data_IF_303011102041
#
_entry.id   IF_303011102041
#
_cell.length_a   1.000
_cell.length_b   1.000
_cell.length_c   1.000
_cell.angle_alpha   90.00
_cell.angle_beta   90.00
_cell.angle_gamma   90.00
#
_symmetry.space_group_name_H-M   'P 1'
#
loop_
_entity.id
_entity.type
_entity.pdbx_description
1 polymer ?
#
# COMPACT_ATOMS: atom_id res chain seq x y z
N UNK A 1 -6.06 24.39 3.41
CA UNK A 1 -6.36 23.60 3.66
C UNK A 1 -5.90 22.22 3.57
N UNK A 2 -5.65 22.35 4.14
CA UNK A 2 -4.99 20.81 3.99
C UNK A 2 -5.17 19.95 3.45
N UNK A 3 -4.46 19.63 2.85
CA UNK A 3 -5.35 17.79 2.24
C UNK A 3 -4.78 17.14 2.85
N UNK A 4 -5.23 16.67 4.27
CA UNK A 4 -5.32 15.35 4.78
C UNK A 4 -6.71 15.04 4.64
N UNK A 5 -6.44 13.38 4.15
CA UNK A 5 -7.61 12.78 4.41
C UNK A 5 -7.40 11.53 5.32
N UNK A 6 -8.48 11.65 6.33
CA UNK A 6 -8.72 10.52 7.15
C UNK A 6 -9.42 9.45 6.41
N UNK A 7 -8.50 8.16 6.69
CA UNK A 7 -9.11 7.40 6.57
C UNK A 7 -9.32 6.46 7.70
N UNK A 8 -10.54 5.20 7.48
CA UNK A 8 -10.84 4.43 8.87
C UNK A 8 -9.78 3.54 9.10
N UNK A 9 -9.61 2.40 9.77
CA UNK A 9 -8.84 1.67 9.86
C UNK A 9 -9.41 0.50 9.04
N UNK A 10 -10.85 -0.22 8.86
CA UNK A 10 -11.31 -0.69 7.46
C UNK A 10 -10.62 -0.03 6.44
N UNK A 11 -10.82 0.88 6.14
CA UNK A 11 -10.51 1.67 4.80
C UNK A 11 -8.90 1.28 4.59
N UNK A 12 -7.86 1.84 5.40
CA UNK A 12 -6.64 1.65 5.67
C UNK A 12 -6.56 0.31 5.08
N UNK A 13 -6.94 -0.79 5.83
CA UNK A 13 -6.66 -2.26 5.64
C UNK A 13 -7.35 -2.81 4.00
N UNK A 14 -8.12 -2.28 3.69
CA UNK A 14 -8.49 -2.74 2.31
C UNK A 14 -7.86 -1.89 1.31
N UNK A 15 -7.18 -0.67 1.62
CA UNK A 15 -6.08 0.04 0.78
C UNK A 15 -5.16 -0.36 0.76
N UNK A 16 -4.75 -0.99 1.93
CA UNK A 16 -3.48 -1.86 1.60
C UNK A 16 -3.34 -2.99 0.92
N UNK A 17 -4.57 -3.94 1.19
CA UNK A 17 -4.60 -5.34 0.64
C UNK A 17 -4.58 -4.93 -1.24
N UNK A 18 -5.42 -3.92 -1.60
CA UNK A 18 -5.34 -3.55 -2.95
C UNK A 18 -3.88 -3.49 -3.17
N UNK A 19 -3.34 -2.55 -2.66
CA UNK A 19 -1.76 -2.01 -3.16
C UNK A 19 -1.00 -3.33 -3.06
N UNK A 20 -1.32 -4.44 -2.25
CA UNK A 20 -0.62 -5.70 -2.40
C UNK A 20 -0.68 -6.18 -3.96
N UNK A 21 -2.38 -6.55 -3.74
CA UNK A 21 -2.89 -6.92 -5.16
C UNK A 21 -1.99 -6.67 -6.45
N UNK A 22 -2.08 -5.13 -6.35
CA UNK A 22 -1.70 -4.20 -7.80
C UNK A 22 -0.09 -5.25 -7.72
N UNK A 23 0.63 -4.93 -6.37
CA UNK A 23 2.46 -5.18 -6.60
C UNK A 23 2.19 -6.20 -6.99
N UNK A 24 1.55 -6.97 -6.90
CA UNK A 24 1.90 -8.36 -7.24
C UNK A 24 1.53 -8.73 -8.73
N UNK A 25 0.31 -8.67 -9.39
CA UNK A 25 0.27 -8.17 -10.61
C UNK A 25 1.48 -7.72 -11.63
N UNK A 26 1.38 -6.82 -10.90
CA UNK A 26 2.90 -5.74 -11.84
C UNK A 26 4.17 -6.27 -11.87
N UNK A 27 4.74 -7.15 -10.63
CA UNK A 27 5.40 -8.00 -10.89
C UNK A 27 5.80 -9.25 -11.66
N UNK A 28 4.76 -9.87 -12.04
CA UNK A 28 4.23 -10.74 -12.65
C UNK A 28 3.72 -11.50 -13.88
N UNK A 29 3.00 -10.41 -14.03
CA UNK A 29 2.41 -10.36 -15.65
C UNK A 29 3.51 -10.59 -16.58
N UNK A 30 3.19 -10.63 -17.40
CA UNK A 30 4.16 -11.19 -19.05
C UNK A 30 4.69 -9.32 -19.63
N UNK A 31 5.78 -9.49 -19.87
CA UNK A 31 6.07 -8.41 -20.68
C UNK A 31 6.46 -7.15 -19.52
N UNK A 32 6.66 -7.63 -18.11
CA UNK A 32 6.88 -6.78 -17.60
C UNK A 32 7.98 -5.88 -17.29
N UNK A 33 8.50 -4.57 -17.47
CA UNK A 33 9.67 -4.32 -17.74
C UNK A 33 10.53 -3.88 -16.47
N UNK A 34 11.41 -3.39 -16.48
CA UNK A 34 12.34 -3.09 -14.98
C UNK A 34 11.32 -1.94 -14.26
N UNK A 35 10.86 -1.09 -14.87
CA UNK A 35 10.23 0.28 -14.11
C UNK A 35 9.34 -0.77 -13.50
N UNK A 36 8.44 -1.79 -14.37
CA UNK A 36 7.34 -1.88 -13.53
C UNK A 36 7.51 -2.55 -12.05
N UNK A 37 8.83 -3.36 -12.10
CA UNK A 37 8.96 -4.32 -10.92
C UNK A 37 9.78 -3.21 -9.97
N UNK A 38 10.43 -1.97 -10.27
CA UNK A 38 10.17 -0.85 -9.48
C UNK A 38 8.95 -0.09 -8.61
N UNK A 39 8.40 -0.26 -9.50
CA UNK A 39 7.11 -0.07 -9.32
C UNK A 39 6.37 -0.80 -8.56
N UNK A 40 6.46 -1.89 -8.53
CA UNK A 40 5.64 -2.73 -7.32
C UNK A 40 6.53 -2.67 -6.41
N UNK A 41 8.04 -2.67 -6.30
CA UNK A 41 8.51 -2.43 -5.02
C UNK A 41 7.71 -1.22 -4.43
N UNK A 42 8.03 -0.31 -4.66
CA UNK A 42 7.32 1.03 -4.01
C UNK A 42 6.15 1.19 -3.60
N UNK A 43 5.09 0.44 -4.05
CA UNK A 43 3.42 0.16 -4.10
C UNK A 43 3.72 -0.90 -2.32
N UNK A 44 4.59 -1.56 -3.22
CA UNK A 44 4.71 -2.62 -1.47
C UNK A 44 5.02 -2.20 -0.29
N UNK A 45 6.43 -1.17 -0.66
CA UNK A 45 6.64 0.04 0.50
C UNK A 45 5.31 0.25 1.07
N UNK A 46 4.83 1.13 0.25
CA UNK A 46 3.68 1.86 0.44
C UNK A 46 2.72 1.03 1.36
N UNK A 47 2.22 0.00 0.80
CA UNK A 47 1.15 -0.87 1.78
C UNK A 47 1.45 -1.01 3.19
N UNK A 48 2.88 -1.72 3.04
CA UNK A 48 3.79 -1.56 4.63
C UNK A 48 3.68 -0.93 5.37
N UNK A 49 3.60 0.73 4.69
CA UNK A 49 3.92 1.95 5.52
C UNK A 49 2.62 1.74 6.51
N UNK A 50 1.96 2.10 5.12
CA UNK A 50 0.49 1.58 6.04
C UNK A 50 -0.76 1.30 7.29
N UNK A 51 -0.36 -0.18 6.78
CA UNK A 51 0.06 -1.22 7.88
C UNK A 51 0.51 -0.53 9.27
N UNK A 52 1.78 -0.34 9.34
CA UNK A 52 2.44 0.22 10.33
C UNK A 52 1.60 0.95 10.99
N UNK A 53 1.35 2.73 10.40
CA UNK A 53 0.62 3.17 10.73
C UNK A 53 -1.06 2.86 11.29
N UNK A 54 -1.78 2.16 10.81
CA UNK A 54 -2.38 1.40 11.70
C UNK A 54 -2.55 1.10 12.87
N UNK A 55 -1.52 -0.12 12.37
CA UNK A 55 -0.89 -0.64 14.48
C UNK A 55 -0.20 0.16 15.14
N UNK A 56 0.10 1.24 14.92
CA UNK A 56 0.56 2.19 15.79
C UNK A 56 -0.45 2.67 16.39
N UNK A 57 -1.39 3.28 15.39
CA UNK A 57 -2.77 3.82 15.84
C UNK A 57 -3.30 3.59 16.68
N UNK A 58 -3.70 1.91 16.52
CA UNK A 58 -4.24 1.42 17.72
C UNK A 58 -3.69 0.96 18.94
N UNK A 59 -2.50 1.11 18.93
CA UNK A 59 -1.56 0.84 20.26
C UNK A 59 -1.88 2.12 21.29
N UNK A 60 -2.00 3.18 20.25
CA UNK A 60 -2.22 4.52 21.38
C UNK A 60 -3.20 4.20 21.77
N UNK A 61 -4.11 3.74 21.61
CA UNK A 61 -5.77 3.70 22.32
C UNK A 61 -5.65 3.35 23.72
#
# INVERSE_FOLDING_TARGET
>A
MPGQITLTEREARALSSLLNRASDRLATYEGQTHQDRRLAEEIREAAGDLVNRISHAGSTA
#
